data_IF_847795621773
#
_entry.id   IF_847795621773
#
_cell.length_a   1.000
_cell.length_b   1.000
_cell.length_c   1.000
_cell.angle_alpha   90.00
_cell.angle_beta   90.00
_cell.angle_gamma   90.00
#
_symmetry.space_group_name_H-M   'P 1'
#
loop_
_entity.id
_entity.type
_entity.pdbx_description
1 polymer ?
#
# COMPACT_ATOMS: atom_id res chain seq x y z
N UNK A 1 -2.99 2.77 -19.29
CA UNK A 1 -4.07 2.04 -18.46
C UNK A 1 -3.57 1.53 -17.40
N UNK A 2 -3.39 1.62 -16.23
CA UNK A 2 -2.64 0.60 -15.15
C UNK A 2 -3.43 0.30 -14.19
N UNK A 3 -3.93 -1.05 -15.17
CA UNK A 3 -4.64 -1.98 -14.38
C UNK A 3 -4.13 -3.12 -13.38
N UNK A 4 -2.37 -3.06 -13.14
CA UNK A 4 -1.69 -3.22 -12.10
C UNK A 4 -2.14 -2.10 -10.96
N UNK A 5 -1.85 -1.12 -11.59
CA UNK A 5 -1.64 -0.41 -10.15
C UNK A 5 -3.23 -0.27 -9.73
N UNK A 6 -3.96 -0.77 -10.29
CA UNK A 6 -5.73 -0.79 -9.41
C UNK A 6 -6.01 -2.17 -8.81
N UNK A 7 -5.08 -3.15 -9.47
CA UNK A 7 -5.33 -4.23 -8.72
C UNK A 7 -4.29 -4.51 -7.78
N UNK A 8 -3.52 -3.62 -7.28
CA UNK A 8 -2.51 -3.80 -6.56
C UNK A 8 -2.85 -2.42 -5.14
N UNK A 9 -3.65 -1.20 -5.20
CA UNK A 9 -4.58 -0.61 -4.46
C UNK A 9 -5.86 -1.77 -4.27
N UNK A 10 -6.54 -2.25 -4.89
CA UNK A 10 -7.63 -2.76 -4.26
C UNK A 10 -6.77 -3.74 -3.08
N UNK A 11 -5.65 -4.34 -3.50
CA UNK A 11 -5.29 -5.67 -2.46
C UNK A 11 -4.65 -4.60 -1.26
N UNK A 12 -3.98 -3.32 -1.45
CA UNK A 12 -3.50 -2.58 -0.25
C UNK A 12 -5.19 -2.25 0.65
N UNK A 13 -5.87 -1.91 0.00
CA UNK A 13 -6.98 -1.57 0.91
C UNK A 13 -8.20 -3.10 1.27
N UNK A 14 -7.76 -3.96 0.71
CA UNK A 14 -7.87 -5.10 1.22
C UNK A 14 -7.40 -5.62 2.80
N UNK A 15 -5.83 -5.34 2.66
CA UNK A 15 -4.99 -5.60 3.50
C UNK A 15 -5.00 -4.46 4.31
N UNK A 16 -5.28 -3.27 4.81
CA UNK A 16 -5.51 -2.17 5.50
C UNK A 16 -7.23 -2.40 6.58
N UNK A 17 -8.08 -3.17 5.85
CA UNK A 17 -9.45 -3.16 6.19
C UNK A 17 -8.91 -4.42 7.44
N UNK A 18 -8.53 -5.28 6.93
CA UNK A 18 -8.18 -6.58 7.74
C UNK A 18 -7.18 -5.97 8.96
N UNK A 19 -6.44 -5.81 8.28
CA UNK A 19 -5.30 -5.74 9.37
C UNK A 19 -5.53 -4.26 10.51
N UNK A 20 -6.11 -3.78 10.11
CA UNK A 20 -6.32 -2.08 10.69
C UNK A 20 -8.32 -2.35 11.29
N UNK A 21 -8.60 -3.20 10.76
CA UNK A 21 -10.14 -3.71 11.58
C UNK A 21 -11.19 -2.73 11.09
N UNK A 22 -10.95 -2.05 9.95
CA UNK A 22 -11.58 -0.58 9.31
C UNK A 22 -13.15 -1.23 9.39
N UNK A 23 -14.39 -0.40 8.99
CA UNK A 23 -15.50 -0.69 9.95
C UNK A 23 -16.41 0.02 8.22
N UNK A 24 -17.48 -0.24 7.98
CA UNK A 24 -18.39 0.84 6.84
C UNK A 24 -17.33 1.32 5.47
N UNK A 25 -16.49 0.42 4.96
CA UNK A 25 -15.52 0.49 4.11
C UNK A 25 -15.19 -1.04 3.34
N UNK A 26 -15.71 -0.49 2.23
CA UNK A 26 -14.79 -2.08 1.41
C UNK A 26 -13.85 -1.54 0.38
N UNK A 27 -13.03 -2.99 -0.23
CA UNK A 27 -12.30 -2.03 -1.37
C UNK A 27 -12.38 -1.17 -2.16
N UNK A 28 -13.50 -1.80 -2.74
CA UNK A 28 -14.23 -0.90 -3.73
C UNK A 28 -14.98 0.45 -3.30
N UNK A 29 -15.17 0.57 -2.12
CA UNK A 29 -15.22 2.18 -1.90
C UNK A 29 -14.37 2.66 -0.97
N UNK A 30 -13.31 2.12 -1.20
CA UNK A 30 -12.35 3.08 -0.54
C UNK A 30 -11.18 3.78 -1.68
N UNK A 31 -11.27 5.27 -0.90
CA UNK A 31 -10.91 5.66 -1.97
C UNK A 31 -9.58 5.87 -2.28
N UNK A 32 -8.65 5.36 -3.48
CA UNK A 32 -7.29 5.73 -3.11
C UNK A 32 -6.61 6.57 -3.03
N UNK A 33 -7.46 7.99 -3.08
CA UNK A 33 -6.87 9.22 -3.59
C UNK A 33 -7.10 10.00 -1.36
N UNK A 34 -7.71 9.52 -1.15
CA UNK A 34 -8.00 9.48 0.42
C UNK A 34 -6.75 9.62 1.51
N UNK A 35 -6.80 10.63 1.93
CA UNK A 35 -5.44 11.26 3.21
C UNK A 35 -5.76 9.98 4.00
N UNK A 36 -4.42 9.08 4.47
CA UNK A 36 -4.87 8.19 5.10
C UNK A 36 -4.73 8.40 6.61
N UNK A 37 -3.39 9.59 7.14
CA UNK A 37 -3.13 10.09 8.10
C UNK A 37 -4.56 10.87 8.92
N UNK A 38 -4.56 11.81 7.56
CA UNK A 38 -5.84 12.99 8.27
C UNK A 38 -7.03 12.39 8.58
N UNK A 39 -7.26 11.56 7.15
CA UNK A 39 -8.97 11.66 6.83
C UNK A 39 -9.24 10.04 8.22
N UNK A 40 -8.53 8.97 7.26
CA UNK A 40 -8.41 7.57 8.28
C UNK A 40 -8.06 7.92 9.68
N UNK A 41 -7.46 8.06 9.80
CA UNK A 41 -6.45 8.07 11.18
C UNK A 41 -5.56 7.24 11.74
N UNK A 42 -4.59 6.56 10.67
CA UNK A 42 -4.08 5.73 10.86
C UNK A 42 -2.79 6.48 11.60
N UNK A 43 -2.05 5.99 12.04
CA UNK A 43 -0.71 6.71 12.56
C UNK A 43 0.64 5.17 11.64
N UNK A 44 1.63 5.78 12.20
CA UNK A 44 3.15 5.19 12.02
C UNK A 44 3.42 3.59 11.77
N UNK A 45 2.70 3.40 13.39
CA UNK A 45 2.55 1.60 13.63
C UNK A 45 1.57 0.92 12.82
N UNK A 46 0.69 1.48 12.52
CA UNK A 46 -0.59 0.95 11.67
C UNK A 46 -0.06 0.93 10.35
N UNK A 47 0.80 1.80 10.10
CA UNK A 47 1.44 1.73 8.56
C UNK A 47 2.35 1.22 8.29
N UNK A 48 3.25 0.53 9.58
CA UNK A 48 4.11 -0.68 10.00
C UNK A 48 3.59 -1.70 9.87
N UNK A 49 2.23 -1.81 10.01
CA UNK A 49 1.92 -3.09 10.33
C UNK A 49 1.56 -3.96 9.25
N UNK A 50 0.78 -2.66 8.04
CA UNK A 50 0.36 -2.96 6.94
C UNK A 50 1.51 -3.19 5.99
N UNK A 51 2.70 -2.38 5.99
CA UNK A 51 3.42 -2.74 5.54
C UNK A 51 4.62 -3.98 5.45
N UNK A 52 4.16 -4.51 6.63
CA UNK A 52 4.69 -5.81 6.94
C UNK A 52 4.47 -6.91 5.91
N UNK A 53 2.57 -6.75 5.83
CA UNK A 53 2.09 -8.17 4.99
C UNK A 53 2.68 -7.23 3.90
N UNK A 54 2.54 -6.45 2.98
CA UNK A 54 2.92 -6.13 1.63
C UNK A 54 4.23 -6.41 1.34
N UNK A 55 5.19 -6.21 2.43
CA UNK A 55 6.48 -6.43 2.17
C UNK A 55 6.77 -8.38 2.13
N UNK A 56 5.86 -9.19 2.83
CA UNK A 56 5.44 -10.51 2.46
C UNK A 56 4.87 -11.28 1.44
N UNK A 57 3.59 -10.38 1.19
CA UNK A 57 2.80 -10.70 0.37
C UNK A 57 3.76 -10.68 -1.57
N UNK A 58 4.18 -9.34 -1.55
CA UNK A 58 4.95 -8.60 -2.94
C UNK A 58 6.32 -8.79 -3.13
N UNK A 59 6.92 -9.60 -1.93
CA UNK A 59 8.32 -9.79 -1.55
C UNK A 59 9.30 -8.48 -2.05
N UNK A 60 8.53 -7.31 -1.65
CA UNK A 60 9.68 -6.49 -1.72
C UNK A 60 10.07 -5.49 -0.41
N UNK A 61 10.84 -4.45 -0.51
CA UNK A 61 11.77 -3.77 0.69
C UNK A 61 10.65 -2.50 0.92
N UNK A 62 10.20 -2.41 2.09
CA UNK A 62 9.39 -1.14 2.90
C UNK A 62 10.78 -0.56 3.92
N UNK A 63 11.40 0.79 3.21
CA UNK A 63 11.95 1.55 4.32
C UNK A 63 11.11 2.36 5.13
N UNK A 64 11.06 2.74 6.48
CA UNK A 64 10.79 3.20 7.38
C UNK A 64 11.08 4.85 7.02
N UNK A 65 12.09 5.20 5.91
CA UNK A 65 12.46 6.12 5.74
C UNK A 65 11.21 7.16 4.92
N UNK A 66 10.82 6.15 4.11
CA UNK A 66 9.55 6.56 2.97
C UNK A 66 8.43 6.32 3.67
N UNK A 67 7.87 5.55 4.65
CA UNK A 67 6.79 6.05 5.26
C UNK A 67 6.04 7.22 5.36
N UNK A 68 6.96 7.95 5.32
CA UNK A 68 5.82 9.58 5.09
C UNK A 68 5.05 9.81 3.90
N UNK A 69 6.02 9.08 2.87
CA UNK A 69 5.15 8.79 1.58
C UNK A 69 3.92 8.56 1.04
N UNK A 70 3.87 7.33 1.75
CA UNK A 70 2.74 6.82 1.81
C UNK A 70 1.73 7.36 2.31
N UNK A 71 0.79 8.50 1.93
CA UNK A 71 -0.24 8.66 2.59
C UNK A 71 -1.59 8.34 2.07
N UNK A 72 -1.76 7.79 0.94
CA UNK A 72 -2.81 6.99 0.22
C UNK A 72 -2.15 6.37 -0.44
N UNK A 73 -3.37 5.29 -0.41
CA UNK A 73 -3.26 3.83 -1.46
C UNK A 73 -3.13 4.43 -2.53
N UNK A 74 -3.15 4.97 -3.68
CA UNK A 74 -2.47 5.05 -4.92
C UNK A 74 -0.98 5.44 -4.49
N UNK A 75 -0.20 6.22 -3.69
CA UNK A 75 0.77 6.35 -3.33
C UNK A 75 1.64 5.36 -3.09
N UNK A 76 1.00 4.21 -2.16
CA UNK A 76 1.28 3.22 -1.51
C UNK A 76 1.32 1.67 -2.95
N UNK A 77 0.40 1.94 -3.67
CA UNK A 77 0.26 1.40 -4.89
C UNK A 77 1.38 1.12 -5.71
N UNK A 78 1.75 3.09 -6.06
CA UNK A 78 3.14 3.52 -7.25
C UNK A 78 4.62 2.86 -6.99
N UNK A 79 4.12 3.26 -5.42
CA UNK A 79 5.58 2.73 -4.25
C UNK A 79 5.98 1.04 -5.00
N UNK A 80 4.70 0.05 -4.43
CA UNK A 80 5.13 -1.09 -4.64
C UNK A 80 5.58 -1.93 -6.48
N UNK A 81 4.55 -1.48 -7.48
CA UNK A 81 4.78 -0.90 -8.71
C UNK A 81 6.34 -0.57 -9.03
N UNK A 82 6.79 0.28 -8.54
CA UNK A 82 8.09 0.63 -8.70
C UNK A 82 9.07 -0.29 -7.80
N UNK A 83 8.83 -0.24 -6.74
CA UNK A 83 9.84 -1.79 -5.96
C UNK A 83 9.90 -2.76 -6.80
N UNK A 84 8.71 -3.35 -7.18
CA UNK A 84 8.83 -4.92 -8.33
C UNK A 84 9.32 -4.59 -9.46
N UNK A 85 9.18 -3.37 -10.44
CA UNK A 85 10.30 -3.25 -11.43
C UNK A 85 11.53 -3.11 -11.16
N UNK A 86 12.04 -2.62 -10.14
CA UNK A 86 13.36 -2.75 -9.52
C UNK A 86 14.12 -4.19 -9.42
N UNK A 87 13.32 -5.13 -8.50
CA UNK A 87 13.50 -6.17 -8.30
C UNK A 87 13.48 -6.91 -9.55
N UNK A 88 12.36 -6.71 -10.32
CA UNK A 88 12.63 -7.70 -11.61
C UNK A 88 13.96 -7.07 -12.80
N UNK A 89 13.89 -5.82 -12.57
CA UNK A 89 15.21 -5.18 -13.28
C UNK A 89 16.56 -6.06 -12.66
N UNK A 90 16.66 -5.85 -11.79
CA UNK A 90 18.07 -6.59 -10.81
C UNK A 90 18.07 -8.12 -10.90
N UNK A 91 17.10 -8.48 -11.03
CA UNK A 91 16.76 -10.24 -11.11
C UNK A 91 17.06 -10.51 -12.99
N UNK A 92 16.87 -9.88 -13.63
CA UNK A 92 17.04 -9.78 -15.11
C UNK A 92 18.39 -9.70 -15.35
N UNK A 93 19.25 -8.92 -14.94
CA UNK A 93 20.34 -8.22 -15.01
C UNK A 93 21.40 -9.24 -14.09
#
# INVERSE_FOLDING_TARGET
MDSDIDKIGLRVAEIMIEELKLEDVTPDTFDPDIDLVDEVGIDSMDLATVALVIRDEYSIRIDEDDYPKLTTIRKISEYIQQKRKEKAQAAAG
#
